data_IF_556939392446
#
_entry.id   IF_556939392446
#
_cell.length_a   1.000
_cell.length_b   1.000
_cell.length_c   1.000
_cell.angle_alpha   90.00
_cell.angle_beta   90.00
_cell.angle_gamma   90.00
#
_symmetry.space_group_name_H-M   'P 1'
#
loop_
_entity.id
_entity.type
_entity.pdbx_description
1 polymer ?
#
# COMPACT_ATOMS: atom_id res chain seq x y z
N UNK A 1 39.89 -10.92 15.97
CA UNK A 1 39.98 -10.28 17.38
C UNK A 1 38.93 -10.28 17.37
N UNK A 2 37.81 -10.36 17.74
CA UNK A 2 36.21 -10.05 17.99
C UNK A 2 35.93 -9.31 19.34
N UNK A 3 36.24 -7.81 18.74
CA UNK A 3 36.01 -6.61 20.06
C UNK A 3 34.40 -6.49 20.43
N UNK A 4 33.75 -7.77 19.46
CA UNK A 4 32.19 -7.28 19.79
C UNK A 4 31.37 -8.63 20.35
N UNK A 5 32.56 -9.21 21.44
CA UNK A 5 32.21 -10.44 22.21
C UNK A 5 31.18 -11.72 21.21
N UNK A 6 31.53 -12.29 20.21
CA UNK A 6 30.94 -13.18 19.49
C UNK A 6 29.89 -12.74 18.44
N UNK A 7 29.34 -11.07 18.34
CA UNK A 7 28.45 -11.18 17.26
C UNK A 7 29.08 -10.97 15.97
N UNK A 8 27.89 -11.67 15.24
CA UNK A 8 28.79 -11.89 13.91
C UNK A 8 28.57 -10.63 12.99
N UNK A 9 29.58 -9.42 12.98
CA UNK A 9 29.11 -8.23 12.64
C UNK A 9 29.05 -8.17 11.01
N UNK A 10 29.03 -9.17 9.98
CA UNK A 10 29.13 -9.37 8.83
C UNK A 10 27.57 -10.44 8.66
N UNK A 11 27.28 -10.91 9.40
CA UNK A 11 25.55 -11.30 9.29
C UNK A 11 25.14 -10.29 9.64
N UNK A 12 25.14 -9.27 10.88
CA UNK A 12 24.33 -8.24 11.05
C UNK A 12 24.31 -7.15 9.42
N UNK A 13 25.35 -7.15 9.30
CA UNK A 13 25.53 -6.37 7.21
C UNK A 13 24.27 -6.66 6.60
N UNK A 14 24.92 -7.89 6.54
CA UNK A 14 23.99 -9.02 5.60
C UNK A 14 21.94 -8.91 5.10
N UNK A 15 21.90 -9.09 6.81
CA UNK A 15 20.76 -8.67 7.28
C UNK A 15 19.70 -7.19 7.39
N UNK A 16 20.99 -6.30 7.43
CA UNK A 16 19.98 -5.49 7.00
C UNK A 16 19.95 -5.17 5.63
N UNK A 17 21.25 -5.46 4.56
CA UNK A 17 20.94 -4.99 3.28
C UNK A 17 20.09 -5.66 2.93
N UNK A 18 19.55 -7.15 2.87
CA UNK A 18 18.20 -7.92 2.87
C UNK A 18 17.02 -7.20 3.28
N UNK A 19 17.23 -6.51 4.18
CA UNK A 19 15.81 -5.51 4.62
C UNK A 19 15.38 -4.42 3.59
N UNK A 20 17.39 -3.62 3.35
CA UNK A 20 16.54 -2.67 2.51
C UNK A 20 16.49 -3.14 1.08
N UNK A 21 16.74 -4.29 0.49
CA UNK A 21 16.00 -4.61 -0.69
C UNK A 21 14.86 -5.10 -0.52
N UNK A 22 14.47 -5.84 0.11
CA UNK A 22 12.96 -6.18 0.76
C UNK A 22 12.11 -4.54 0.38
N UNK A 23 12.79 -3.96 1.28
CA UNK A 23 11.71 -2.14 1.70
C UNK A 23 11.97 -1.77 -0.10
N UNK A 24 12.67 -1.99 -1.18
CA UNK A 24 12.32 -1.36 -2.14
C UNK A 24 11.72 -2.14 -3.38
N UNK A 25 12.03 -3.25 -3.04
CA UNK A 25 10.92 -4.11 -4.17
C UNK A 25 9.55 -3.83 -3.56
N UNK A 26 8.87 -3.52 -2.23
CA UNK A 26 7.62 -3.23 -1.81
C UNK A 26 7.20 -2.03 -2.49
N UNK A 27 8.29 -0.57 -2.59
CA UNK A 27 8.16 0.37 -2.74
C UNK A 27 7.92 0.29 -4.37
N UNK A 28 8.87 -0.62 -5.17
CA UNK A 28 8.56 -0.76 -6.63
C UNK A 28 7.43 -1.57 -6.92
N UNK A 29 6.90 -2.10 -5.96
CA UNK A 29 5.11 -3.05 -6.03
C UNK A 29 4.65 -1.85 -6.38
N UNK A 30 4.53 -1.27 -5.16
CA UNK A 30 3.29 -0.15 -4.93
C UNK A 30 3.73 1.43 -5.98
N UNK A 31 4.85 1.26 -6.87
CA UNK A 31 5.08 2.62 -7.31
C UNK A 31 4.33 2.11 -9.02
N UNK A 32 4.25 0.74 -9.11
CA UNK A 32 3.45 0.05 -10.42
C UNK A 32 2.46 0.06 -9.88
N UNK A 33 1.90 -0.17 -9.26
CA UNK A 33 0.03 0.12 -8.69
C UNK A 33 -0.27 1.24 -8.95
N UNK A 34 0.63 2.08 -8.66
CA UNK A 34 0.17 3.74 -8.51
C UNK A 34 0.30 4.04 -10.06
N UNK A 35 1.44 3.63 -10.70
CA UNK A 35 1.54 4.24 -12.15
C UNK A 35 0.19 3.48 -13.43
N UNK A 36 -0.31 2.49 -12.63
CA UNK A 36 -1.32 1.53 -13.48
C UNK A 36 -2.87 2.25 -13.28
N UNK A 37 -2.93 2.98 -12.23
CA UNK A 37 -4.01 3.98 -12.02
C UNK A 37 -3.51 5.27 -12.38
N UNK A 38 -2.67 5.46 -12.51
CA UNK A 38 -2.06 7.29 -13.28
C UNK A 38 -2.48 7.22 -14.71
N UNK A 39 -2.46 5.95 -15.35
CA UNK A 39 -2.43 5.83 -17.16
C UNK A 39 -3.94 6.60 -17.71
N UNK A 40 -4.85 6.82 -16.79
CA UNK A 40 -6.21 7.12 -17.16
C UNK A 40 -5.57 8.57 -17.94
N UNK A 41 -5.13 9.66 -17.68
CA UNK A 41 -4.12 10.87 -17.95
C UNK A 41 -3.10 10.57 -19.73
N UNK A 42 -2.64 9.26 -19.54
CA UNK A 42 -1.91 8.66 -20.74
C UNK A 42 -2.32 8.20 -21.85
N UNK A 43 -1.52 8.21 -23.36
CA UNK A 43 -1.74 7.89 -24.61
C UNK A 43 -2.73 9.12 -25.56
N UNK A 44 -3.74 8.80 -26.75
CA UNK A 44 -4.09 9.50 -27.81
C UNK A 44 -5.64 8.78 -28.16
N UNK A 45 -6.06 9.29 -28.50
CA UNK A 45 -7.76 9.01 -29.40
C UNK A 45 -7.95 8.15 -28.10
N UNK A 46 -8.10 6.51 -29.14
CA UNK A 46 -9.06 5.14 -28.81
C UNK A 46 -7.85 4.83 -26.78
N UNK A 47 -7.31 4.80 -27.53
CA UNK A 47 -5.73 4.70 -25.87
C UNK A 47 -5.97 5.45 -24.76
N UNK A 48 -6.13 6.58 -24.92
CA UNK A 48 -6.70 7.31 -23.87
C UNK A 48 -8.27 7.23 -22.88
N UNK A 49 -8.64 6.96 -24.12
CA UNK A 49 -10.83 6.56 -23.90
C UNK A 49 -10.33 5.41 -22.99
N UNK A 50 -9.98 4.19 -23.77
CA UNK A 50 -9.82 2.86 -23.10
C UNK A 50 -9.32 2.96 -21.41
N UNK A 51 -7.77 3.85 -21.48
CA UNK A 51 -6.92 3.85 -20.07
C UNK A 51 -8.22 4.45 -19.38
N UNK A 52 -8.79 5.42 -19.82
CA UNK A 52 -9.90 5.99 -18.52
C UNK A 52 -10.84 5.75 -18.22
N UNK A 53 -11.55 4.92 -19.53
CA UNK A 53 -12.58 3.50 -18.61
C UNK A 53 -12.36 2.84 -18.00
N UNK A 54 -10.71 2.07 -17.81
CA UNK A 54 -9.98 1.12 -16.88
C UNK A 54 -10.00 1.85 -15.75
N UNK A 55 -9.49 2.49 -15.60
CA UNK A 55 -9.42 3.51 -13.69
C UNK A 55 -10.89 3.60 -13.62
N UNK A 56 -11.58 4.07 -14.08
CA UNK A 56 -13.05 4.94 -14.06
C UNK A 56 -13.41 3.49 -12.86
N UNK A 57 -13.37 2.16 -14.35
CA UNK A 57 -14.66 1.16 -13.46
C UNK A 57 -13.61 0.42 -12.12
N UNK A 58 -12.50 0.38 -12.40
CA UNK A 58 -11.48 0.03 -10.92
C UNK A 58 -11.08 0.80 -10.24
N UNK A 59 -11.66 2.09 -10.02
CA UNK A 59 -11.69 3.16 -8.83
C UNK A 59 -12.59 3.64 -8.27
N UNK A 60 -13.06 3.46 -6.82
CA UNK A 60 -14.43 3.92 -6.13
C UNK A 60 -13.20 4.84 -5.20
N UNK A 61 -13.75 6.24 -5.58
CA UNK A 61 -13.35 7.25 -4.63
C UNK A 61 -14.76 7.75 -4.15
N UNK A 62 -14.50 7.56 -2.62
CA UNK A 62 -14.98 7.95 -1.52
C UNK A 62 -14.84 10.00 -1.07
N UNK A 63 -13.82 10.46 -1.56
CA UNK A 63 -13.29 11.24 -0.98
C UNK A 63 -14.30 12.43 -1.41
N UNK A 64 -14.85 13.37 -0.66
CA UNK A 64 -15.53 14.45 -1.59
C UNK A 64 -14.97 15.46 -2.07
N UNK A 65 -14.31 15.51 -3.11
CA UNK A 65 -13.94 17.05 -3.60
C UNK A 65 -14.67 17.60 -4.06
N UNK A 66 -14.63 18.79 -2.73
CA UNK A 66 -15.63 19.89 -3.18
C UNK A 66 -16.34 19.65 -2.17
N UNK A 67 -16.53 18.82 -1.01
CA UNK A 67 -17.15 19.16 0.47
C UNK A 67 -16.49 20.43 0.99
N UNK A 68 -17.04 20.87 1.87
CA UNK A 68 -16.50 21.84 2.98
C UNK A 68 -15.86 21.68 3.70
N UNK A 69 -16.24 20.15 4.48
CA UNK A 69 -15.68 19.78 5.37
C UNK A 69 -15.81 17.95 5.19
N UNK A 70 -15.19 17.39 5.73
CA UNK A 70 -14.89 15.74 5.91
C UNK A 70 -16.03 15.63 6.77
N UNK A 71 -16.79 14.59 6.36
CA UNK A 71 -17.69 13.87 6.88
C UNK A 71 -17.67 12.45 7.31
N UNK A 72 -18.13 11.69 8.28
CA UNK A 72 -18.25 10.04 8.20
C UNK A 72 -17.97 9.50 6.67
N UNK A 73 -19.15 10.06 6.10
CA UNK A 73 -19.23 9.18 4.47
C UNK A 73 -17.85 9.19 3.91
N UNK A 74 -16.79 10.26 4.09
CA UNK A 74 -15.82 9.90 3.18
C UNK A 74 -14.59 8.96 3.88
N UNK A 75 -14.82 8.01 5.10
CA UNK A 75 -14.46 7.61 5.62
C UNK A 75 -14.84 6.21 5.24
N UNK A 76 -13.81 5.07 5.00
CA UNK A 76 -14.33 3.70 4.89
C UNK A 76 -14.86 3.07 6.09
N UNK A 77 -16.31 2.30 6.03
CA UNK A 77 -17.23 2.02 6.31
C UNK A 77 -17.42 0.12 6.11
N UNK A 78 -18.65 -0.41 6.78
CA UNK A 78 -18.24 -1.79 6.53
C UNK A 78 -19.09 -2.29 5.02
N UNK A 79 -19.57 -0.93 3.92
CA UNK A 79 -20.57 -1.07 2.81
C UNK A 79 -18.86 -0.81 1.53
N UNK A 80 -18.04 0.15 2.22
CA UNK A 80 -17.05 0.92 1.27
C UNK A 80 -16.64 -0.20 0.42
N UNK A 81 -16.32 -1.67 0.98
CA UNK A 81 -15.29 -2.98 0.80
C UNK A 81 -15.70 -3.32 -0.44
N UNK A 82 -17.34 -3.78 -0.36
CA UNK A 82 -18.13 -4.57 -1.00
C UNK A 82 -18.95 -3.40 -2.15
N UNK A 83 -19.23 -2.59 -2.26
CA UNK A 83 -19.54 -1.55 -3.16
C UNK A 83 -18.26 -1.40 -4.60
N UNK A 84 -17.14 -0.96 -4.25
CA UNK A 84 -15.74 -0.83 -4.70
C UNK A 84 -15.76 -2.23 -5.49
N UNK A 85 -15.64 -3.64 -4.47
CA UNK A 85 -15.70 -4.78 -5.72
C UNK A 85 -16.71 -4.95 -6.23
N UNK A 86 -18.18 -4.58 -6.17
CA UNK A 86 -19.30 -4.77 -7.12
C UNK A 86 -19.14 -4.04 -8.52
N UNK A 87 -18.44 -2.80 -8.11
CA UNK A 87 -18.07 -1.76 -9.40
C UNK A 87 -17.10 -2.14 -10.30
N UNK A 88 -15.97 -2.73 -9.93
CA UNK A 88 -15.03 -3.40 -10.18
C UNK A 88 -15.30 -4.77 -11.34
N UNK A 89 -16.44 -5.76 -10.35
CA UNK A 89 -16.07 -7.23 -10.82
C UNK A 89 -17.75 -7.53 -10.97
N UNK A 90 -18.90 -6.97 -10.83
CA UNK A 90 -20.36 -7.41 -10.22
C UNK A 90 -20.47 -8.05 -9.71
N UNK A 91 -20.55 -9.34 -9.95
CA UNK A 91 -20.79 -10.80 -9.21
C UNK A 91 -19.22 -11.65 -8.85
N UNK A 92 -18.27 -11.39 -9.53
CA UNK A 92 -17.69 -12.13 -9.16
C UNK A 92 -15.86 -11.97 -8.30
N UNK A 93 -17.28 -11.20 -7.20
CA UNK A 93 -16.43 -10.77 -5.66
C UNK A 93 -15.68 -11.54 -5.34
N UNK A 94 -15.67 -13.01 -5.19
CA UNK A 94 -14.62 -13.99 -4.96
C UNK A 94 -12.73 -13.68 -5.77
N UNK A 95 -12.94 -12.98 -6.27
CA UNK A 95 -11.64 -13.28 -7.13
C UNK A 95 -10.65 -12.43 -6.26
N UNK A 96 -11.00 -11.08 -5.62
CA UNK A 96 -10.00 -10.48 -4.66
C UNK A 96 -10.37 -10.88 -3.25
N UNK A 97 -8.85 -11.27 -2.79
CA UNK A 97 -8.47 -12.00 -1.86
C UNK A 97 -7.65 -11.35 -0.71
N UNK A 98 -6.76 -10.09 -1.46
CA UNK A 98 -5.99 -9.53 -0.70
C UNK A 98 -6.81 -7.79 -0.96
N UNK A 99 -6.73 -6.91 0.61
CA UNK A 99 -6.86 -5.95 0.47
C UNK A 99 -5.40 -5.07 1.46
N UNK A 100 -4.68 -3.94 0.99
CA UNK A 100 -3.77 -3.17 1.27
C UNK A 100 -4.00 -2.11 1.53
N UNK A 101 -3.92 -1.65 2.86
CA UNK A 101 -4.28 -0.42 3.40
C UNK A 101 -3.45 0.22 3.87
N UNK A 102 -3.20 1.43 4.25
CA UNK A 102 -2.59 2.79 5.41
C UNK A 102 -3.22 2.29 6.44
N UNK A 103 -2.17 2.46 7.96
CA UNK A 103 -2.31 2.28 9.39
C UNK A 103 -3.06 3.01 9.56
N UNK A 104 -3.74 4.16 9.17
CA UNK A 104 -4.73 5.18 9.90
C UNK A 104 -6.15 4.81 8.88
N UNK A 105 -6.04 4.06 8.26
CA UNK A 105 -7.42 3.42 7.89
C UNK A 105 -7.84 1.97 8.46
N UNK A 106 -6.59 0.90 8.53
CA UNK A 106 -6.85 -0.20 9.53
C UNK A 106 -7.07 0.36 10.91
N UNK A 107 -7.15 1.41 11.46
CA UNK A 107 -7.15 1.87 13.03
C UNK A 107 -8.52 2.42 12.94
N UNK A 108 -9.50 3.29 11.63
CA UNK A 108 -10.57 3.51 11.73
C UNK A 108 -11.68 2.16 11.26
N UNK A 109 -11.09 1.35 10.64
CA UNK A 109 -11.81 -0.06 10.48
C UNK A 109 -11.87 -1.03 12.04
N UNK A 110 -11.01 -0.76 12.36
CA UNK A 110 -10.66 -1.51 14.00
C UNK A 110 -11.95 -0.47 14.68
N UNK A 111 -11.67 0.10 14.99
CA UNK A 111 -12.50 0.83 16.13
C UNK A 111 -14.32 0.91 15.15
N UNK A 112 -14.30 0.43 14.24
CA UNK A 112 -15.62 0.01 13.66
C UNK A 112 -15.82 -2.08 13.87
N UNK A 113 -14.91 -1.93 14.20
CA UNK A 113 -15.02 -3.80 14.78
C UNK A 113 -14.88 -4.56 13.37
N UNK A 114 -14.83 -4.08 12.19
CA UNK A 114 -14.86 -4.58 10.90
C UNK A 114 -13.57 -5.26 10.88
N UNK A 115 -12.42 -5.23 11.27
CA UNK A 115 -11.13 -6.01 11.24
C UNK A 115 -11.52 -7.49 12.33
N UNK A 116 -10.93 -8.63 11.86
CA UNK A 116 -11.13 -9.54 12.26
C UNK A 116 -9.76 -10.07 12.28
N UNK A 117 -9.01 -10.11 13.53
CA UNK A 117 -7.43 -10.89 13.64
C UNK A 117 -7.24 -12.51 13.63
N UNK A 118 -6.86 -12.99 12.68
CA UNK A 118 -6.57 -14.06 13.24
C UNK A 118 -5.79 -14.69 14.17
N UNK A 119 -6.29 -15.57 14.73
CA UNK A 119 -5.36 -16.34 16.30
C UNK A 119 -4.96 -17.59 15.94
N UNK A 120 -4.14 -17.91 16.62
CA UNK A 120 -3.60 -19.33 16.67
C UNK A 120 -3.42 -19.81 17.89
N UNK A 121 -3.91 -21.06 18.49
CA UNK A 121 -3.62 -21.66 19.88
C UNK A 121 -2.13 -22.34 19.86
N UNK A 122 -1.21 -22.14 21.00
CA UNK A 122 -0.16 -22.46 20.83
C UNK A 122 -0.57 -23.94 22.07
N UNK A 123 0.84 -24.52 21.75
CA UNK A 123 0.96 -25.59 22.70
C UNK A 123 0.12 -25.92 23.73
N UNK A 124 0.41 -24.76 24.49
CA UNK A 124 0.29 -24.50 25.63
C UNK A 124 -0.92 -23.93 26.02
N UNK A 125 -1.70 -24.05 24.57
CA UNK A 125 -3.57 -23.63 24.81
C UNK A 125 -3.60 -21.78 24.65
N UNK A 126 -2.87 -21.20 25.00
CA UNK A 126 -3.18 -19.43 24.92
C UNK A 126 -3.07 -19.64 23.41
N UNK A 127 -4.25 -18.26 23.34
CA UNK A 127 -4.56 -17.95 22.26
C UNK A 127 -3.52 -16.51 21.93
N UNK A 128 -3.06 -16.60 20.80
CA UNK A 128 -2.25 -15.32 20.60
C UNK A 128 -2.48 -15.37 18.87
N UNK A 129 -2.46 -13.70 18.85
CA UNK A 129 -2.67 -13.30 17.57
C UNK A 129 -2.00 -13.06 16.58
N UNK A 130 -2.16 -13.69 15.04
CA UNK A 130 -1.26 -13.48 13.91
C UNK A 130 -0.68 -12.59 13.85
N UNK A 131 -1.17 -11.21 14.21
CA UNK A 131 -0.62 -10.06 13.22
C UNK A 131 -1.31 -9.85 12.32
N UNK A 132 -2.10 -11.09 11.18
CA UNK A 132 -2.65 -10.67 10.15
C UNK A 132 -4.44 -10.67 10.52
N UNK A 133 -4.71 -9.49 9.53
CA UNK A 133 -6.70 -9.43 9.84
C UNK A 133 -6.79 -9.63 8.52
N UNK A 134 -8.51 -10.31 9.03
CA UNK A 134 -9.48 -9.94 7.73
C UNK A 134 -10.31 -9.46 7.71
N UNK A 135 -10.99 -8.61 6.35
CA UNK A 135 -11.78 -8.10 6.32
C UNK A 135 -13.49 -8.32 5.47
N UNK A 136 -14.26 -8.97 5.55
CA UNK A 136 -15.18 -9.52 5.00
C UNK A 136 -14.15 -10.87 4.36
N UNK A 137 -13.81 -11.68 4.32
CA UNK A 137 -13.18 -12.61 4.05
C UNK A 137 -12.16 -12.85 3.30
N UNK A 138 -11.15 -11.25 3.19
CA UNK A 138 -10.17 -10.98 2.92
C UNK A 138 -8.99 -10.60 3.88
N UNK A 139 -8.24 -11.17 3.04
CA UNK A 139 -6.91 -10.86 4.10
C UNK A 139 -6.27 -9.30 3.92
N UNK A 140 -6.19 -8.52 5.06
CA UNK A 140 -5.69 -6.84 4.99
C UNK A 140 -4.01 -7.19 5.25
N UNK A 141 -3.73 -6.78 4.78
CA UNK A 141 -1.82 -6.17 4.85
C UNK A 141 -2.44 -4.41 5.24
N UNK A 142 -1.48 -4.38 6.55
CA UNK A 142 -1.34 -2.92 6.76
C UNK A 142 0.29 -2.95 6.56
N UNK A 143 0.47 -1.55 5.65
CA UNK A 143 1.40 -0.74 5.04
C UNK A 143 1.38 0.84 4.98
N UNK A 144 1.92 1.60 5.92
CA UNK A 144 2.73 2.93 5.80
C UNK A 144 3.00 3.47 5.03
N UNK A 145 3.53 2.44 3.80
CA UNK A 145 3.96 2.98 2.43
C UNK A 145 3.08 2.96 1.24
N UNK A 146 1.85 2.63 1.92
CA UNK A 146 0.58 2.97 0.71
C UNK A 146 0.62 4.81 0.52
N UNK A 147 0.63 4.81 -0.54
CA UNK A 147 0.36 6.35 -1.36
C UNK A 147 -0.58 7.31 -0.15
N UNK A 148 -0.16 8.13 -0.19
CA UNK A 148 -0.94 9.11 0.53
C UNK A 148 -1.04 10.65 -0.21
N UNK A 149 -2.21 11.06 -0.29
CA UNK A 149 -2.51 12.17 -0.64
C UNK A 149 -3.10 13.53 0.00
N UNK A 150 -2.08 14.65 0.04
CA UNK A 150 -2.62 15.60 0.72
C UNK A 150 -3.49 16.55 0.10
N UNK A 151 -4.33 16.83 -0.11
CA UNK A 151 -5.26 18.12 -0.65
C UNK A 151 -5.01 19.25 0.46
N UNK A 152 -4.77 20.34 -0.26
CA UNK A 152 -4.60 21.75 0.50
C UNK A 152 -6.13 22.30 0.56
N UNK A 153 -6.22 23.56 1.36
CA UNK A 153 -7.34 23.75 1.78
C UNK A 153 -7.58 24.72 0.65
N UNK A 154 -8.92 24.83 -0.23
CA UNK A 154 -9.28 26.21 -1.36
C UNK A 154 -10.49 27.02 -0.28
N UNK A 155 -9.57 28.08 -0.38
CA UNK A 155 -10.63 29.66 0.11
C UNK A 155 -11.63 29.59 -0.88
N UNK A 156 -13.00 30.14 -0.56
CA UNK A 156 -13.97 30.59 -1.07
C UNK A 156 -13.55 31.81 -2.05
N UNK A 157 -14.19 31.92 -3.11
CA UNK A 157 -13.70 32.52 -4.08
C UNK A 157 -14.80 33.35 -5.08
N UNK A 158 -15.19 34.48 -5.41
CA UNK A 158 -16.58 34.74 -6.05
C UNK A 158 -18.16 34.52 -5.26
N UNK A 159 -18.67 34.79 -6.54
CA UNK A 159 -20.27 35.08 -5.66
C UNK A 159 -21.13 33.88 -5.77
N UNK A 160 -21.83 32.92 -4.57
CA UNK A 160 -22.38 31.94 -4.35
C UNK A 160 -23.23 31.81 -5.92
N UNK A 161 -23.52 31.26 -6.91
CA UNK A 161 -24.13 31.00 -7.91
C UNK A 161 -23.98 32.13 -9.22
N UNK A 162 -22.90 32.31 -9.06
CA UNK A 162 -22.42 33.00 -10.53
C UNK A 162 -21.29 32.00 -11.18
N UNK A 163 -21.09 32.33 -12.18
CA UNK A 163 -19.82 31.55 -13.28
C UNK A 163 -18.70 32.21 -12.45
N UNK A 164 -17.69 30.86 -12.15
CA UNK A 164 -16.76 31.01 -11.42
C UNK A 164 -16.61 30.94 -10.45
N UNK A 165 -17.73 30.98 -9.41
CA UNK A 165 -17.45 30.38 -8.08
C UNK A 165 -16.96 29.60 -7.47
N UNK A 166 -15.88 29.68 -6.19
CA UNK A 166 -15.34 28.61 -5.81
C UNK A 166 -15.21 28.33 -4.52
N UNK A 167 -16.23 27.53 -4.08
CA UNK A 167 -16.77 26.77 -2.60
C UNK A 167 -15.29 26.51 -1.88
N UNK A 168 -15.09 27.28 -0.46
CA UNK A 168 -14.53 26.46 0.34
C UNK A 168 -14.42 25.15 0.30
N UNK A 169 -13.02 24.66 0.83
CA UNK A 169 -12.56 23.52 1.46
C UNK A 169 -11.74 23.22 2.28
N UNK A 170 -12.30 22.62 3.30
CA UNK A 170 -10.78 22.59 4.09
C UNK A 170 -9.57 21.38 3.52
N UNK A 171 -8.94 21.59 4.28
CA UNK A 171 -7.58 20.77 4.00
C UNK A 171 -8.18 19.62 4.31
N UNK A 172 -7.54 18.00 3.87
CA UNK A 172 -7.86 16.79 4.16
C UNK A 172 -6.45 16.12 3.34
N UNK A 173 -6.59 14.71 3.71
CA UNK A 173 -5.47 13.68 3.12
C UNK A 173 -6.43 12.18 3.07
N UNK A 174 -6.12 12.61 1.81
CA UNK A 174 -6.70 11.27 1.13
C UNK A 174 -5.83 9.84 0.89
N UNK A 175 -6.35 8.29 1.65
CA UNK A 175 -5.27 7.40 1.69
C UNK A 175 -6.02 6.50 0.71
N UNK A 176 -5.16 5.97 0.04
CA UNK A 176 -5.19 4.89 -0.92
C UNK A 176 -5.50 3.40 -0.58
N UNK A 177 -6.33 2.77 -0.90
CA UNK A 177 -6.28 1.49 -0.20
C UNK A 177 -6.25 0.71 -1.83
N UNK A 178 -5.48 -0.86 -1.46
CA UNK A 178 -5.69 -1.31 -2.78
C UNK A 178 -6.17 -2.59 -2.83
N UNK A 179 -6.86 -3.30 -3.47
CA UNK A 179 -7.85 -4.37 -3.63
C UNK A 179 -7.42 -5.30 -4.43
N UNK A 180 -6.82 -6.79 -4.33
CA UNK A 180 -5.97 -7.02 -5.52
C UNK A 180 -6.45 -8.92 -5.39
N UNK A 181 -7.01 -8.94 -6.50
CA UNK A 181 -7.20 -10.66 -6.34
C UNK A 181 -5.96 -11.64 -6.87
N UNK A 182 -6.44 -12.91 -6.94
CA UNK A 182 -5.22 -13.91 -7.11
C UNK A 182 -4.58 -13.51 -8.62
N UNK A 183 -3.19 -13.67 -8.27
CA UNK A 183 -2.71 -13.31 -9.98
C UNK A 183 -2.59 -12.00 -10.40
N UNK A 184 -3.23 -11.08 -9.92
CA UNK A 184 -2.69 -9.31 -9.86
C UNK A 184 -1.69 -8.49 -10.44
N UNK A 185 -0.42 -9.42 -9.35
CA UNK A 185 0.83 -9.03 -9.53
C UNK A 185 1.64 -10.73 -9.69
N UNK A 186 2.62 -10.38 -10.86
CA UNK A 186 3.46 -11.56 -10.50
C UNK A 186 5.06 -10.47 -10.43
N UNK A 187 5.30 -11.36 -9.29
CA UNK A 187 6.96 -10.65 -9.26
C UNK A 187 7.97 -11.70 -9.10
N UNK A 188 8.50 -12.00 -9.79
CA UNK A 188 9.88 -13.41 -10.58
C UNK A 188 11.20 -12.24 -10.28
N UNK A 189 12.15 -12.37 -9.15
CA UNK A 189 13.03 -12.27 -9.15
C UNK A 189 14.02 -12.98 -10.17
N UNK A 190 14.62 -11.87 -11.02
CA UNK A 190 15.80 -12.38 -12.19
C UNK A 190 17.00 -12.35 -11.37
N UNK A 191 17.91 -13.55 -10.99
CA UNK A 191 18.73 -13.67 -10.07
C UNK A 191 19.85 -13.50 -11.35
N UNK A 192 20.57 -12.86 -10.51
CA UNK A 192 21.68 -12.50 -10.96
C UNK A 192 23.02 -13.89 -10.93
N UNK A 193 23.36 -13.98 -12.05
CA UNK A 193 24.65 -15.00 -12.21
C UNK A 193 25.49 -15.09 -10.43
N UNK A 194 25.98 -14.00 -10.17
CA UNK A 194 26.33 -13.87 -9.11
C UNK A 194 26.07 -12.88 -8.15
N UNK A 195 25.25 -13.12 -7.43
CA UNK A 195 24.11 -11.74 -6.50
C UNK A 195 24.97 -11.01 -5.57
N UNK A 196 25.89 -11.75 -5.33
CA UNK A 196 26.88 -10.69 -4.27
C UNK A 196 28.68 -11.34 -4.23
N UNK A 197 29.28 -10.56 -4.33
CA UNK A 197 30.63 -11.27 -3.99
C UNK A 197 31.35 -10.31 -3.00
N UNK A 198 31.93 -11.61 -1.84
CA UNK A 198 33.00 -11.03 -0.74
C UNK A 198 34.37 -11.32 -1.32
N UNK A 199 35.06 -9.80 -1.37
CA UNK A 199 36.52 -10.20 -1.10
C UNK A 199 36.85 -9.94 0.42
N UNK A 200 38.15 -10.73 0.43
CA UNK A 200 38.87 -10.83 1.61
C UNK A 200 40.35 -10.05 1.39
N UNK A 201 40.96 -8.66 1.79
CA UNK A 201 42.04 -8.88 1.72
C UNK A 201 43.13 -9.39 2.92
N UNK A 202 43.73 -10.22 3.26
CA UNK A 202 44.43 -10.74 4.35
C UNK A 202 45.54 -9.97 4.84
N UNK A 203 46.19 -8.97 3.72
CA UNK A 203 47.26 -8.11 3.79
C UNK A 203 46.45 -6.48 4.65
N UNK A 204 45.68 -6.06 4.64
CA UNK A 204 45.34 -4.63 4.52
C UNK A 204 44.53 -4.94 6.55
N UNK A 205 45.39 -4.11 7.21
CA UNK A 205 45.16 -4.24 8.52
C UNK A 205 44.52 -5.52 9.33
N UNK A 206 44.97 -6.14 9.12
CA UNK A 206 45.15 -7.43 9.80
C UNK A 206 43.74 -8.57 9.10
N UNK A 207 42.98 -7.92 8.12
CA UNK A 207 41.89 -8.52 7.21
C UNK A 207 40.79 -7.39 7.13
N UNK A 208 40.68 -6.92 6.22
CA UNK A 208 39.60 -6.21 4.80
C UNK A 208 38.57 -7.27 4.43
N UNK A 209 37.12 -7.15 4.93
CA UNK A 209 36.36 -7.88 3.93
C UNK A 209 35.52 -7.26 3.39
N UNK A 210 35.83 -7.39 2.33
CA UNK A 210 34.45 -6.28 1.46
C UNK A 210 33.64 -6.85 0.57
N UNK A 211 32.35 -6.22 1.01
CA UNK A 211 30.46 -6.88 0.22
C UNK A 211 30.42 -5.95 -0.92
N UNK A 212 30.75 -6.49 -2.09
CA UNK A 212 30.01 -5.73 -3.23
C UNK A 212 28.25 -5.99 -3.92
#
# INVERSE_FOLDING_TARGET
>A
YDVTGGVDFMANVRNQITRYWNDRDQDTILAILKGVFAMQATGTGNIKTANAAFVSEHTYDISAAGAASTTDAMKMDATTLNSAIQKACGDNKQRFSLVICHSVVATNLENLKLLAYLKYTDEQGIERDLGMATWNGRTVLIDDSMPVENVDAVEESGTSGESGYVAAQDAYTKYTTYVLGEGAISFEPVGAKVPYEMGRDAKTRGGEDTLI
#
